data_IF_928648641564
#
_entry.id   IF_928648641564
#
_cell.length_a   1.000
_cell.length_b   1.000
_cell.length_c   1.000
_cell.angle_alpha   90.00
_cell.angle_beta   90.00
_cell.angle_gamma   90.00
#
_symmetry.space_group_name_H-M   'P 1'
#
loop_
_entity.id
_entity.type
_entity.pdbx_description
1 polymer ?
2 water ?
#
# COMPACT_ATOMS: atom_id res chain seq x y z
N UNK A 1 13.12 3.63 -7.51
CA UNK A 1 12.23 4.20 -6.44
C UNK A 1 10.84 4.52 -6.93
N UNK A 2 9.86 4.18 -6.11
CA UNK A 2 8.42 4.33 -6.32
C UNK A 2 7.78 5.15 -5.18
N UNK A 3 6.80 5.94 -5.52
CA UNK A 3 6.06 6.78 -4.59
C UNK A 3 4.59 6.46 -4.87
N UNK A 4 3.82 6.25 -3.80
CA UNK A 4 2.37 6.10 -3.96
C UNK A 4 1.79 7.33 -3.24
N UNK A 5 1.06 8.16 -3.97
CA UNK A 5 0.47 9.34 -3.41
C UNK A 5 -1.02 9.12 -3.16
N UNK A 6 -1.50 9.38 -1.97
CA UNK A 6 -2.92 9.24 -1.62
C UNK A 6 -3.54 10.63 -1.50
N UNK A 7 -4.34 11.02 -2.47
CA UNK A 7 -4.88 12.36 -2.51
C UNK A 7 -6.40 12.26 -2.58
N UNK A 8 -7.10 13.29 -2.13
CA UNK A 8 -8.57 13.34 -2.17
C UNK A 8 -9.03 13.83 -3.53
N UNK A 9 -10.13 13.33 -4.04
CA UNK A 9 -10.60 13.70 -5.36
C UNK A 9 -10.69 15.19 -5.64
N UNK A 10 -10.76 15.53 -6.94
CA UNK A 10 -11.02 16.95 -7.20
C UNK A 10 -9.96 17.78 -7.83
N UNK A 11 -8.73 17.25 -7.90
CA UNK A 11 -7.60 18.06 -8.45
C UNK A 11 -7.68 17.96 -9.96
N UNK A 12 -7.32 18.99 -10.72
CA UNK A 12 -7.40 19.00 -12.17
C UNK A 12 -6.37 18.06 -12.78
N UNK A 13 -6.53 17.79 -14.07
CA UNK A 13 -5.60 17.04 -14.82
C UNK A 13 -4.24 17.72 -14.85
N UNK A 14 -4.18 19.03 -15.05
CA UNK A 14 -2.93 19.74 -15.01
C UNK A 14 -2.28 19.62 -13.62
N UNK A 15 -3.05 19.78 -12.52
CA UNK A 15 -2.44 19.62 -11.19
C UNK A 15 -1.84 18.25 -10.95
N UNK A 16 -2.53 17.18 -11.30
CA UNK A 16 -1.99 15.80 -11.16
C UNK A 16 -0.72 15.55 -11.94
N UNK A 17 -0.63 15.94 -13.21
CA UNK A 17 0.54 16.00 -14.03
C UNK A 17 1.66 16.77 -13.35
N UNK A 18 1.40 17.95 -12.81
CA UNK A 18 2.44 18.73 -12.12
C UNK A 18 2.95 17.94 -10.92
N UNK A 19 2.01 17.46 -10.08
CA UNK A 19 2.30 16.63 -8.91
C UNK A 19 3.25 15.48 -9.21
N UNK A 20 2.96 14.74 -10.32
CA UNK A 20 3.78 13.63 -10.73
C UNK A 20 5.17 14.17 -11.05
N UNK A 21 5.20 15.28 -11.80
CA UNK A 21 6.52 15.78 -12.17
C UNK A 21 7.36 16.19 -10.98
N UNK A 22 6.78 17.01 -10.14
CA UNK A 22 7.55 17.58 -9.04
C UNK A 22 7.93 16.56 -7.99
N UNK A 23 7.08 15.56 -7.80
CA UNK A 23 7.40 14.51 -6.86
C UNK A 23 8.55 13.71 -7.43
N UNK A 24 8.48 13.42 -8.74
CA UNK A 24 9.48 12.58 -9.36
C UNK A 24 10.86 13.24 -9.24
N UNK A 25 10.87 14.51 -9.54
CA UNK A 25 12.04 15.34 -9.44
C UNK A 25 12.62 15.34 -8.01
N UNK A 26 11.76 15.54 -7.04
CA UNK A 26 12.20 15.48 -5.64
C UNK A 26 12.83 14.11 -5.30
N UNK A 27 12.34 12.98 -5.75
CA UNK A 27 12.93 11.69 -5.45
C UNK A 27 14.29 11.45 -6.12
N UNK A 28 14.35 11.76 -7.39
CA UNK A 28 15.57 11.76 -8.19
C UNK A 28 16.61 12.64 -7.53
N UNK A 29 16.37 13.88 -7.18
CA UNK A 29 17.38 14.72 -6.53
C UNK A 29 17.90 14.13 -5.21
N UNK A 30 17.05 13.93 -4.21
CA UNK A 30 17.36 13.45 -2.88
C UNK A 30 18.03 12.09 -2.76
N UNK A 31 17.67 11.20 -3.68
CA UNK A 31 18.12 9.83 -3.64
C UNK A 31 19.30 9.57 -4.57
N UNK A 32 19.55 10.60 -5.36
CA UNK A 32 20.56 10.55 -6.44
C UNK A 32 20.30 9.40 -7.41
N UNK A 33 19.08 9.34 -7.93
CA UNK A 33 18.65 8.32 -8.86
C UNK A 33 18.28 9.03 -10.17
N UNK A 34 18.53 8.38 -11.30
CA UNK A 34 18.10 8.87 -12.59
C UNK A 34 16.62 9.15 -12.61
N UNK A 35 16.20 10.34 -12.97
CA UNK A 35 14.80 10.64 -13.11
C UNK A 35 14.09 9.60 -13.96
N UNK A 36 14.70 8.97 -14.97
CA UNK A 36 13.89 8.07 -15.76
C UNK A 36 13.43 6.83 -14.99
N UNK A 37 14.05 6.48 -13.87
CA UNK A 37 13.64 5.24 -13.21
C UNK A 37 12.53 5.39 -12.15
N UNK A 38 12.20 6.62 -11.86
CA UNK A 38 11.20 6.95 -10.86
C UNK A 38 9.81 6.62 -11.36
N UNK A 39 9.00 5.98 -10.54
CA UNK A 39 7.64 5.64 -10.86
C UNK A 39 6.78 6.29 -9.78
N UNK A 40 5.70 6.90 -10.12
CA UNK A 40 4.76 7.54 -9.24
C UNK A 40 3.33 7.06 -9.55
N UNK A 41 2.69 6.52 -8.51
CA UNK A 41 1.29 6.15 -8.57
C UNK A 41 0.38 7.15 -7.84
N UNK A 42 -0.68 7.64 -8.37
CA UNK A 42 -1.64 8.45 -7.63
C UNK A 42 -2.80 7.54 -7.21
N UNK A 43 -3.15 7.45 -5.96
CA UNK A 43 -4.34 6.73 -5.45
C UNK A 43 -5.32 7.80 -4.98
N UNK A 44 -6.36 8.10 -5.71
CA UNK A 44 -7.32 9.12 -5.39
C UNK A 44 -8.54 8.59 -4.67
N UNK A 45 -9.10 9.31 -3.69
CA UNK A 45 -10.26 8.81 -2.99
C UNK A 45 -11.21 9.98 -2.65
N UNK A 46 -12.49 9.66 -2.47
CA UNK A 46 -13.50 10.62 -2.11
C UNK A 46 -13.12 11.15 -0.74
N UNK A 47 -13.57 12.37 -0.51
CA UNK A 47 -13.20 13.10 0.69
C UNK A 47 -13.63 12.34 1.91
N UNK A 48 -14.67 11.53 1.81
CA UNK A 48 -15.21 10.75 2.91
C UNK A 48 -14.66 9.32 3.03
N UNK A 49 -13.60 9.08 2.28
CA UNK A 49 -12.82 7.86 2.45
C UNK A 49 -11.59 8.24 3.31
N UNK A 50 -11.45 9.49 3.70
CA UNK A 50 -10.34 9.93 4.52
C UNK A 50 -10.81 10.26 5.94
N UNK A 51 -10.27 9.58 6.94
CA UNK A 51 -10.65 9.75 8.33
C UNK A 51 -9.57 10.45 9.13
N UNK A 52 -9.91 11.53 9.81
CA UNK A 52 -9.03 12.28 10.69
C UNK A 52 -9.61 12.26 12.13
N UNK A 53 -8.97 11.66 13.13
CA UNK A 53 -9.43 11.52 14.49
C UNK A 53 -10.77 10.85 14.71
N UNK A 54 -11.22 9.90 13.91
CA UNK A 54 -12.46 9.19 14.01
C UNK A 54 -13.64 9.74 13.18
N UNK A 55 -13.38 10.78 12.44
CA UNK A 55 -14.28 11.47 11.59
C UNK A 55 -13.94 11.60 10.11
N UNK A 56 -14.93 11.43 9.25
CA UNK A 56 -14.72 11.69 7.84
C UNK A 56 -14.26 13.14 7.64
N UNK A 57 -13.22 13.24 6.80
CA UNK A 57 -12.57 14.47 6.43
C UNK A 57 -13.57 15.51 5.93
N UNK A 58 -14.61 15.11 5.23
CA UNK A 58 -15.72 15.85 4.69
C UNK A 58 -16.59 16.52 5.76
N UNK A 59 -16.53 15.96 6.94
CA UNK A 59 -16.97 16.11 8.29
C UNK A 59 -18.45 15.73 8.40
N UNK B 1 -12.37 -8.57 4.01
CA UNK B 1 -11.88 -7.18 4.26
C UNK B 1 -10.52 -7.21 4.88
N UNK B 2 -9.60 -6.36 4.47
CA UNK B 2 -8.20 -6.37 4.91
C UNK B 2 -7.82 -4.99 5.43
N UNK B 3 -7.03 -4.94 6.50
CA UNK B 3 -6.59 -3.65 7.07
C UNK B 3 -5.05 -3.67 7.05
N UNK B 4 -4.41 -2.63 6.54
CA UNK B 4 -2.96 -2.56 6.67
C UNK B 4 -2.72 -1.42 7.69
N UNK B 5 -2.03 -1.73 8.81
CA UNK B 5 -1.74 -0.75 9.85
C UNK B 5 -0.27 -0.34 9.85
N UNK B 6 0.00 0.93 9.72
CA UNK B 6 1.27 1.59 9.69
C UNK B 6 1.58 2.12 11.10
N UNK B 7 2.44 1.52 11.89
CA UNK B 7 2.69 2.01 13.24
C UNK B 7 4.19 2.18 13.41
N UNK B 8 4.57 3.04 14.31
CA UNK B 8 5.95 3.31 14.69
C UNK B 8 6.44 2.22 15.63
N UNK B 9 7.64 1.76 15.38
CA UNK B 9 8.34 0.85 16.22
C UNK B 9 8.20 1.10 17.71
N UNK B 10 8.21 0.13 18.62
CA UNK B 10 8.16 0.45 20.05
C UNK B 10 7.14 -0.36 20.81
N UNK B 11 6.26 -1.11 20.15
CA UNK B 11 5.20 -1.78 20.89
C UNK B 11 5.66 -3.18 21.19
N UNK B 12 5.04 -3.81 22.15
CA UNK B 12 5.42 -5.17 22.49
C UNK B 12 4.62 -6.10 21.59
N UNK B 13 4.94 -7.39 21.61
CA UNK B 13 4.14 -8.35 20.85
C UNK B 13 2.73 -8.47 21.45
N UNK B 14 2.50 -8.19 22.74
CA UNK B 14 1.17 -8.35 23.34
C UNK B 14 0.32 -7.15 22.98
N UNK B 15 0.93 -5.99 22.81
CA UNK B 15 0.19 -4.83 22.36
C UNK B 15 -0.26 -4.96 20.90
N UNK B 16 0.57 -5.60 20.05
CA UNK B 16 0.29 -5.83 18.62
C UNK B 16 -0.86 -6.83 18.44
N UNK B 17 -0.90 -7.82 19.33
CA UNK B 17 -1.94 -8.87 19.33
C UNK B 17 -3.28 -8.29 19.69
N UNK B 18 -3.33 -7.33 20.62
CA UNK B 18 -4.48 -6.57 21.06
C UNK B 18 -4.98 -5.69 19.91
N UNK B 19 -4.07 -4.97 19.26
CA UNK B 19 -4.39 -4.13 18.11
C UNK B 19 -5.07 -4.91 17.00
N UNK B 20 -4.53 -6.11 16.71
CA UNK B 20 -5.07 -7.05 15.72
C UNK B 20 -6.48 -7.48 16.15
N UNK B 21 -6.65 -7.84 17.40
CA UNK B 21 -7.97 -8.31 17.84
C UNK B 21 -9.01 -7.22 17.79
N UNK B 22 -8.71 -6.04 18.28
CA UNK B 22 -9.66 -4.96 18.31
C UNK B 22 -10.03 -4.32 16.98
N UNK B 23 -8.99 -4.19 16.15
CA UNK B 23 -9.23 -3.67 14.80
C UNK B 23 -10.06 -4.70 14.02
N UNK B 24 -9.78 -5.98 14.13
CA UNK B 24 -10.56 -7.02 13.46
C UNK B 24 -12.00 -6.94 13.95
N UNK B 25 -12.23 -6.92 15.25
CA UNK B 25 -13.56 -6.72 15.77
C UNK B 25 -14.28 -5.54 15.11
N UNK B 26 -13.76 -4.31 15.18
CA UNK B 26 -14.35 -3.10 14.67
C UNK B 26 -14.76 -3.23 13.20
N UNK B 27 -13.95 -3.94 12.41
CA UNK B 27 -14.18 -4.19 11.00
C UNK B 27 -15.30 -5.19 10.82
N UNK B 28 -15.30 -6.25 11.59
CA UNK B 28 -16.37 -7.25 11.46
C UNK B 28 -17.71 -6.59 11.74
N UNK B 29 -17.78 -5.79 12.77
CA UNK B 29 -18.97 -5.19 13.35
C UNK B 29 -19.42 -4.04 12.46
N UNK B 30 -18.47 -3.27 11.96
CA UNK B 30 -18.88 -2.12 11.14
C UNK B 30 -19.37 -2.43 9.73
N UNK B 31 -18.82 -3.45 9.12
CA UNK B 31 -19.04 -3.90 7.79
C UNK B 31 -20.03 -5.04 7.74
N UNK B 32 -20.42 -5.66 8.83
CA UNK B 32 -21.31 -6.85 8.83
C UNK B 32 -20.66 -8.00 8.08
N UNK B 33 -19.41 -8.27 8.48
CA UNK B 33 -18.56 -9.28 7.90
C UNK B 33 -18.14 -10.26 8.97
N UNK B 34 -18.11 -11.53 8.66
CA UNK B 34 -17.68 -12.58 9.56
C UNK B 34 -16.29 -12.28 10.04
N UNK B 35 -16.12 -12.35 11.34
CA UNK B 35 -14.82 -12.08 11.92
C UNK B 35 -13.75 -12.96 11.35
N UNK B 36 -14.04 -14.21 10.99
CA UNK B 36 -13.00 -15.11 10.49
C UNK B 36 -12.49 -14.69 9.11
N UNK B 37 -13.18 -13.83 8.36
CA UNK B 37 -12.73 -13.39 7.04
C UNK B 37 -11.88 -12.12 7.04
N UNK B 38 -11.78 -11.42 8.16
CA UNK B 38 -10.94 -10.24 8.38
C UNK B 38 -9.44 -10.57 8.40
N UNK B 39 -8.61 -9.86 7.62
CA UNK B 39 -7.18 -10.03 7.67
C UNK B 39 -6.58 -8.67 8.06
N UNK B 40 -5.60 -8.73 8.94
CA UNK B 40 -4.89 -7.50 9.37
C UNK B 40 -3.39 -7.66 9.08
N UNK B 41 -2.75 -6.62 8.57
CA UNK B 41 -1.33 -6.60 8.26
C UNK B 41 -0.74 -5.44 9.07
N UNK B 42 0.28 -5.61 9.86
CA UNK B 42 0.94 -4.54 10.59
C UNK B 42 2.23 -4.22 9.82
N UNK B 43 2.44 -3.00 9.43
CA UNK B 43 3.63 -2.54 8.74
C UNK B 43 4.36 -1.59 9.65
N UNK B 44 5.37 -2.09 10.34
CA UNK B 44 6.03 -1.29 11.37
C UNK B 44 7.20 -0.48 10.86
N UNK B 45 7.39 0.78 11.27
CA UNK B 45 8.54 1.49 10.77
C UNK B 45 9.25 2.24 11.89
N UNK B 46 10.53 2.56 11.66
CA UNK B 46 11.28 3.42 12.57
C UNK B 46 10.67 4.83 12.54
N UNK B 47 10.82 5.55 13.65
CA UNK B 47 10.30 6.86 13.83
C UNK B 47 10.79 7.83 12.80
N UNK B 48 12.02 7.69 12.33
CA UNK B 48 12.49 8.66 11.33
C UNK B 48 12.03 8.37 9.90
N UNK B 49 11.15 7.39 9.71
CA UNK B 49 10.57 6.98 8.46
C UNK B 49 9.19 7.58 8.33
N UNK B 50 8.78 8.36 9.30
CA UNK B 50 7.47 9.02 9.29
C UNK B 50 7.70 10.54 9.40
N UNK B 51 7.18 11.26 8.43
CA UNK B 51 7.36 12.68 8.31
C UNK B 51 6.02 13.38 8.44
N UNK B 52 6.09 14.51 9.12
CA UNK B 52 4.93 15.35 9.42
C UNK B 52 5.21 16.76 8.94
N UNK B 53 4.47 17.32 8.02
CA UNK B 53 4.83 18.64 7.52
C UNK B 53 6.30 18.80 7.20
N UNK B 54 7.02 17.80 6.68
CA UNK B 54 8.35 17.88 6.15
C UNK B 54 9.52 17.50 7.00
N UNK B 55 9.21 17.07 8.21
CA UNK B 55 10.16 16.65 9.20
C UNK B 55 9.86 15.26 9.72
N UNK B 56 10.89 14.49 10.01
CA UNK B 56 10.71 13.18 10.62
C UNK B 56 9.99 13.31 11.96
N UNK B 57 9.24 12.28 12.34
CA UNK B 57 8.46 12.22 13.55
C UNK B 57 9.41 12.42 14.72
N UNK B 58 10.51 11.68 14.72
CA UNK B 58 11.64 11.74 15.64
C UNK B 58 12.14 13.18 15.75
N UNK B 59 11.82 14.07 14.87
CA UNK B 59 11.98 15.51 14.89
C UNK B 59 13.41 15.99 14.63
N UNK C 1 -0.35 -15.84 1.74
CA UNK C 1 0.22 -14.53 1.29
C UNK C 1 -0.69 -13.64 0.47
N UNK C 2 -0.37 -12.34 0.30
CA UNK C 2 -1.29 -11.36 -0.32
C UNK C 2 -0.55 -10.58 -1.37
N UNK C 3 -1.22 -10.37 -2.51
CA UNK C 3 -0.60 -9.60 -3.59
C UNK C 3 -1.49 -8.41 -3.84
N UNK C 4 -0.92 -7.25 -4.01
CA UNK C 4 -1.66 -6.07 -4.41
C UNK C 4 -1.06 -5.67 -5.78
N UNK C 5 -1.91 -5.64 -6.80
CA UNK C 5 -1.52 -5.32 -8.18
C UNK C 5 -2.02 -3.97 -8.63
N UNK C 6 -1.15 -3.07 -9.02
CA UNK C 6 -1.41 -1.73 -9.48
C UNK C 6 -1.33 -1.67 -11.03
N UNK C 7 -2.50 -1.62 -11.62
CA UNK C 7 -2.62 -1.75 -13.06
C UNK C 7 -3.33 -0.53 -13.61
N UNK C 8 -3.10 -0.22 -14.88
CA UNK C 8 -3.85 0.86 -15.50
C UNK C 8 -5.16 0.31 -16.09
N UNK C 9 -6.21 1.09 -16.05
CA UNK C 9 -7.45 0.82 -16.67
C UNK C 9 -7.36 0.30 -18.10
N UNK C 10 -8.40 -0.41 -18.54
CA UNK C 10 -8.54 -0.80 -19.92
C UNK C 10 -8.71 -2.31 -20.03
N UNK C 11 -8.49 -3.08 -18.96
CA UNK C 11 -8.55 -4.54 -19.09
C UNK C 11 -9.98 -4.98 -18.84
N UNK C 12 -10.41 -6.05 -19.50
CA UNK C 12 -11.79 -6.53 -19.39
C UNK C 12 -11.88 -7.33 -18.10
N UNK C 13 -13.10 -7.62 -17.71
CA UNK C 13 -13.29 -8.43 -16.52
C UNK C 13 -12.65 -9.78 -16.65
N UNK C 14 -12.84 -10.43 -17.81
CA UNK C 14 -12.25 -11.75 -17.96
C UNK C 14 -10.75 -11.59 -18.02
N UNK C 15 -10.16 -10.53 -18.59
CA UNK C 15 -8.71 -10.37 -18.47
C UNK C 15 -8.24 -10.25 -16.99
N UNK C 16 -9.03 -9.56 -16.17
CA UNK C 16 -8.66 -9.40 -14.76
C UNK C 16 -8.73 -10.71 -14.01
N UNK C 17 -9.71 -11.51 -14.46
CA UNK C 17 -9.85 -12.84 -13.89
C UNK C 17 -8.64 -13.73 -14.17
N UNK C 18 -8.12 -13.69 -15.39
CA UNK C 18 -6.89 -14.44 -15.72
C UNK C 18 -5.74 -13.97 -14.82
N UNK C 19 -5.59 -12.64 -14.77
CA UNK C 19 -4.56 -12.01 -13.95
C UNK C 19 -4.60 -12.53 -12.52
N UNK C 20 -5.78 -12.54 -11.89
CA UNK C 20 -5.92 -13.05 -10.53
C UNK C 20 -5.50 -14.53 -10.56
N UNK C 21 -5.94 -15.39 -11.47
CA UNK C 21 -5.63 -16.81 -11.36
C UNK C 21 -4.13 -17.13 -11.42
N UNK C 22 -3.56 -16.50 -12.43
CA UNK C 22 -2.18 -16.69 -12.81
C UNK C 22 -1.25 -16.08 -11.77
N UNK C 23 -1.41 -14.86 -11.30
CA UNK C 23 -0.55 -14.39 -10.18
C UNK C 23 -0.76 -15.30 -8.98
N UNK C 24 -1.99 -15.70 -8.64
CA UNK C 24 -2.17 -16.53 -7.46
C UNK C 24 -1.42 -17.87 -7.67
N UNK C 25 -1.55 -18.52 -8.81
CA UNK C 25 -0.84 -19.82 -8.96
C UNK C 25 0.66 -19.66 -8.90
N UNK C 26 1.25 -18.55 -9.29
CA UNK C 26 2.61 -18.12 -9.22
C UNK C 26 3.06 -18.02 -7.75
N UNK C 27 2.24 -17.39 -6.94
CA UNK C 27 2.62 -17.24 -5.55
C UNK C 27 2.56 -18.58 -4.84
N UNK C 28 1.50 -19.33 -5.14
CA UNK C 28 1.39 -20.66 -4.48
C UNK C 28 2.55 -21.51 -4.88
N UNK C 29 3.07 -21.58 -6.08
CA UNK C 29 4.19 -22.44 -6.47
C UNK C 29 5.59 -22.04 -5.98
N UNK C 30 5.81 -20.71 -5.97
CA UNK C 30 7.04 -20.12 -5.54
C UNK C 30 7.36 -20.30 -4.05
N UNK C 31 6.27 -20.13 -3.31
CA UNK C 31 6.33 -20.16 -1.85
C UNK C 31 6.05 -21.57 -1.34
N UNK C 32 5.54 -22.46 -2.18
CA UNK C 32 5.13 -23.79 -1.71
C UNK C 32 3.97 -23.58 -0.73
N UNK C 33 3.02 -22.69 -0.96
CA UNK C 33 1.91 -22.31 -0.10
C UNK C 33 0.61 -22.83 -0.68
N UNK C 34 -0.41 -23.04 0.14
CA UNK C 34 -1.72 -23.45 -0.29
C UNK C 34 -2.38 -22.38 -1.14
N UNK C 35 -2.86 -22.73 -2.32
CA UNK C 35 -3.53 -21.75 -3.16
C UNK C 35 -4.74 -21.10 -2.45
N UNK C 36 -5.46 -21.81 -1.60
CA UNK C 36 -6.64 -21.33 -0.93
C UNK C 36 -6.28 -20.21 0.03
N UNK C 37 -5.06 -20.01 0.48
CA UNK C 37 -4.86 -18.90 1.43
C UNK C 37 -4.36 -17.70 0.66
N UNK C 38 -4.17 -17.80 -0.67
CA UNK C 38 -3.70 -16.62 -1.39
C UNK C 38 -4.85 -15.63 -1.63
N UNK C 39 -4.58 -14.35 -1.40
CA UNK C 39 -5.50 -13.31 -1.65
C UNK C 39 -4.88 -12.34 -2.66
N UNK C 40 -5.69 -11.86 -3.59
CA UNK C 40 -5.10 -10.91 -4.55
C UNK C 40 -6.03 -9.69 -4.59
N UNK C 41 -5.43 -8.50 -4.53
CA UNK C 41 -6.12 -7.24 -4.67
C UNK C 41 -5.66 -6.44 -5.91
N UNK C 42 -6.58 -6.03 -6.76
CA UNK C 42 -6.32 -5.22 -7.94
C UNK C 42 -6.62 -3.75 -7.65
N UNK C 43 -5.63 -2.89 -7.81
CA UNK C 43 -5.78 -1.46 -7.53
C UNK C 43 -5.66 -0.83 -8.94
N UNK C 44 -6.81 -0.44 -9.50
CA UNK C 44 -6.75 0.04 -10.89
C UNK C 44 -6.79 1.55 -10.90
N UNK C 45 -6.12 2.14 -11.87
CA UNK C 45 -6.12 3.60 -11.97
C UNK C 45 -6.15 4.13 -13.40
N UNK C 46 -6.57 5.36 -13.60
CA UNK C 46 -6.46 6.06 -14.84
C UNK C 46 -5.00 6.15 -15.24
N UNK C 47 -4.88 6.18 -16.58
CA UNK C 47 -3.61 6.29 -17.24
C UNK C 47 -2.85 7.51 -16.83
N UNK C 48 -3.49 8.61 -16.51
CA UNK C 48 -2.77 9.82 -16.07
C UNK C 48 -2.45 9.73 -14.56
N UNK C 49 -2.80 8.63 -13.88
CA UNK C 49 -2.47 8.52 -12.46
C UNK C 49 -1.16 7.74 -12.33
N UNK C 50 -0.60 7.31 -13.45
CA UNK C 50 0.65 6.59 -13.43
C UNK C 50 1.77 7.35 -14.12
N UNK C 51 2.78 7.59 -13.32
CA UNK C 51 3.88 8.45 -13.69
C UNK C 51 5.13 7.60 -13.92
N UNK C 52 5.72 8.02 -15.05
CA UNK C 52 6.90 7.32 -15.56
C UNK C 52 8.01 8.28 -15.93
N UNK C 53 9.08 8.33 -15.12
CA UNK C 53 10.13 9.29 -15.39
C UNK C 53 9.70 10.75 -15.37
N UNK C 54 8.62 11.12 -14.67
CA UNK C 54 8.14 12.46 -14.44
C UNK C 54 6.93 12.91 -15.23
N UNK C 55 6.49 11.98 -16.05
CA UNK C 55 5.48 12.07 -17.05
C UNK C 55 4.38 11.02 -16.89
N UNK C 56 3.19 11.58 -17.02
CA UNK C 56 2.00 10.80 -17.07
C UNK C 56 2.15 9.72 -18.12
N UNK C 57 1.75 8.51 -17.79
CA UNK C 57 1.69 7.39 -18.67
C UNK C 57 0.92 7.72 -19.97
N UNK C 58 -0.09 8.59 -19.85
CA UNK C 58 -0.92 9.20 -20.84
C UNK C 58 -0.18 10.20 -21.74
N UNK C 59 1.12 10.35 -21.69
CA UNK C 59 2.11 11.23 -22.24
C UNK C 59 1.66 12.71 -22.22
N UNK D 1 -2.68 15.36 2.19
CA UNK D 1 -2.09 14.33 1.26
C UNK D 1 -1.07 13.42 1.90
N UNK D 2 -1.02 12.14 1.58
CA UNK D 2 0.01 11.26 2.15
C UNK D 2 0.85 10.66 1.03
N UNK D 3 2.14 10.57 1.20
CA UNK D 3 3.05 9.92 0.29
C UNK D 3 3.63 8.66 0.93
N UNK D 4 3.61 7.51 0.27
CA UNK D 4 4.31 6.31 0.75
C UNK D 4 5.47 6.05 -0.23
N UNK D 5 6.67 6.18 0.31
CA UNK D 5 7.86 6.02 -0.53
C UNK D 5 8.54 4.64 -0.40
N UNK D 6 8.76 3.93 -1.51
CA UNK D 6 9.39 2.60 -1.51
C UNK D 6 10.83 2.73 -1.99
N UNK D 7 11.83 2.59 -1.10
CA UNK D 7 13.19 2.89 -1.52
C UNK D 7 13.99 1.68 -1.08
N UNK D 8 15.16 1.53 -1.66
CA UNK D 8 16.02 0.42 -1.25
C UNK D 8 16.87 0.90 -0.09
N UNK D 9 17.18 0.05 0.86
CA UNK D 9 18.07 0.32 1.95
C UNK D 9 19.36 1.05 1.64
N UNK D 10 20.01 1.65 2.65
CA UNK D 10 21.39 2.09 2.41
C UNK D 10 21.59 3.57 2.47
N UNK D 11 20.51 4.33 2.58
CA UNK D 11 20.60 5.80 2.66
C UNK D 11 20.81 6.17 4.15
N UNK D 12 21.57 7.24 4.38
CA UNK D 12 21.73 7.69 5.76
C UNK D 12 20.42 8.30 6.21
N UNK D 13 20.34 8.49 7.55
CA UNK D 13 19.21 9.17 8.20
C UNK D 13 19.02 10.60 7.72
N UNK D 14 20.13 11.30 7.49
CA UNK D 14 20.14 12.62 6.95
C UNK D 14 19.65 12.63 5.50
N UNK D 15 20.03 11.64 4.69
CA UNK D 15 19.42 11.55 3.34
C UNK D 15 17.92 11.31 3.32
N UNK D 16 17.49 10.42 4.24
CA UNK D 16 16.05 10.14 4.40
C UNK D 16 15.30 11.39 4.83
N UNK D 17 15.91 12.27 5.62
CA UNK D 17 15.29 13.54 6.05
C UNK D 17 15.09 14.57 4.95
N UNK D 18 16.05 14.67 4.07
CA UNK D 18 16.09 15.45 2.85
C UNK D 18 14.99 14.96 1.90
N UNK D 19 14.90 13.64 1.86
CA UNK D 19 13.92 12.97 0.99
C UNK D 19 12.52 13.33 1.45
N UNK D 20 12.29 13.16 2.78
CA UNK D 20 11.00 13.59 3.38
C UNK D 20 10.78 15.08 3.11
N UNK D 21 11.79 15.89 3.38
CA UNK D 21 11.60 17.33 3.13
C UNK D 21 11.15 17.61 1.72
N UNK D 22 12.03 17.23 0.83
CA UNK D 22 11.83 17.56 -0.60
C UNK D 22 10.55 16.99 -1.14
N UNK D 23 10.17 15.77 -0.88
CA UNK D 23 8.90 15.24 -1.36
C UNK D 23 7.71 16.03 -0.83
N UNK D 24 7.73 16.39 0.44
CA UNK D 24 6.65 17.13 1.08
C UNK D 24 6.51 18.52 0.44
N UNK D 25 7.59 19.21 0.13
CA UNK D 25 7.47 20.51 -0.54
C UNK D 25 6.90 20.35 -1.91
N UNK D 26 7.30 19.37 -2.71
CA UNK D 26 6.71 19.17 -4.04
C UNK D 26 5.20 18.91 -3.92
N UNK D 27 4.69 18.20 -2.90
CA UNK D 27 3.29 17.89 -2.86
C UNK D 27 2.52 19.14 -2.44
N UNK D 28 3.05 19.80 -1.43
CA UNK D 28 2.40 21.02 -0.95
C UNK D 28 2.36 22.04 -2.09
N UNK D 29 3.39 22.19 -2.90
CA UNK D 29 3.39 23.17 -3.99
C UNK D 29 2.64 22.74 -5.26
N UNK D 30 2.61 21.45 -5.59
CA UNK D 30 1.85 20.95 -6.71
C UNK D 30 0.35 21.04 -6.50
N UNK D 31 -0.03 20.67 -5.28
CA UNK D 31 -1.41 20.62 -4.89
C UNK D 31 -1.89 21.89 -4.20
N UNK D 32 -1.05 22.85 -3.94
CA UNK D 32 -1.11 23.97 -3.04
C UNK D 32 -1.96 23.50 -1.81
N UNK D 33 -1.33 22.57 -1.08
CA UNK D 33 -1.92 22.18 0.18
C UNK D 33 -0.98 22.82 1.20
N UNK D 34 -1.45 23.06 2.42
CA UNK D 34 -0.60 23.50 3.48
C UNK D 34 0.50 22.49 3.75
N UNK D 35 1.74 22.84 3.49
CA UNK D 35 2.86 21.94 3.79
C UNK D 35 2.73 21.21 5.12
N UNK D 36 2.26 21.73 6.23
CA UNK D 36 2.19 21.02 7.50
C UNK D 36 1.12 19.94 7.59
N UNK D 37 0.28 19.76 6.59
CA UNK D 37 -0.69 18.68 6.59
C UNK D 37 -0.17 17.47 5.79
N UNK D 38 0.97 17.62 5.11
CA UNK D 38 1.59 16.59 4.30
C UNK D 38 2.22 15.53 5.17
N UNK D 39 1.91 14.26 5.02
CA UNK D 39 2.44 13.20 5.79
C UNK D 39 3.31 12.34 4.89
N UNK D 40 4.47 11.86 5.24
CA UNK D 40 5.27 10.98 4.37
C UNK D 40 5.61 9.68 5.11
N UNK D 41 5.48 8.53 4.45
CA UNK D 41 5.82 7.25 5.03
C UNK D 41 7.00 6.68 4.17
N UNK D 42 8.11 6.29 4.74
CA UNK D 42 9.16 5.59 4.03
C UNK D 42 9.03 4.09 4.29
N UNK D 43 8.91 3.25 3.26
CA UNK D 43 8.89 1.81 3.35
C UNK D 43 10.18 1.33 2.70
N UNK D 44 11.14 1.00 3.50
CA UNK D 44 12.47 0.66 3.00
C UNK D 44 12.58 -0.85 2.89
N UNK D 45 13.29 -1.30 1.89
CA UNK D 45 13.47 -2.74 1.71
C UNK D 45 14.85 -3.10 1.20
N UNK D 46 15.29 -4.35 1.48
CA UNK D 46 16.52 -4.86 0.96
C UNK D 46 16.51 -4.83 -0.57
N UNK D 47 17.71 -4.81 -1.16
CA UNK D 47 17.90 -4.84 -2.58
C UNK D 47 17.31 -6.08 -3.23
N UNK D 48 17.21 -7.21 -2.56
CA UNK D 48 16.66 -8.37 -3.29
C UNK D 48 15.15 -8.49 -3.16
N UNK D 49 14.50 -7.51 -2.56
CA UNK D 49 13.05 -7.43 -2.42
C UNK D 49 12.46 -6.55 -3.53
N UNK D 50 13.35 -6.00 -4.32
CA UNK D 50 13.01 -5.16 -5.43
C UNK D 50 13.34 -5.80 -6.79
N UNK D 51 12.33 -6.20 -7.51
CA UNK D 51 12.35 -6.86 -8.81
C UNK D 51 12.10 -5.93 -9.98
N UNK D 52 12.97 -5.97 -10.95
CA UNK D 52 12.97 -5.21 -12.17
C UNK D 52 13.03 -6.18 -13.37
N UNK D 53 11.96 -6.19 -14.16
CA UNK D 53 11.83 -7.04 -15.30
C UNK D 53 12.09 -8.50 -14.99
N UNK D 54 11.74 -9.00 -13.81
CA UNK D 54 11.89 -10.39 -13.44
C UNK D 54 13.08 -10.80 -12.63
N UNK D 55 14.00 -9.89 -12.34
CA UNK D 55 15.24 -10.04 -11.66
C UNK D 55 15.42 -9.25 -10.38
N UNK D 56 16.04 -9.76 -9.35
CA UNK D 56 16.27 -8.94 -8.17
C UNK D 56 17.12 -7.74 -8.59
N UNK D 57 16.94 -6.60 -7.94
CA UNK D 57 17.66 -5.36 -8.10
C UNK D 57 19.14 -5.61 -7.88
N UNK D 58 19.44 -6.45 -6.91
CA UNK D 58 20.71 -6.96 -6.49
C UNK D 58 21.39 -7.88 -7.49
N UNK D 59 20.83 -8.25 -8.59
CA UNK D 59 20.89 -9.07 -9.76
C UNK D 59 21.27 -10.56 -9.53
N UNK E 1 -0.80 6.98 14.30
CA UNK E 1 -0.79 5.77 13.41
C UNK E 1 -1.71 5.81 12.22
N UNK E 2 -1.49 5.14 11.11
CA UNK E 2 -2.42 5.21 9.95
C UNK E 2 -2.98 3.84 9.66
N UNK E 3 -4.22 3.65 9.25
CA UNK E 3 -4.82 2.38 8.91
C UNK E 3 -5.19 2.44 7.43
N UNK E 4 -4.86 1.49 6.55
CA UNK E 4 -5.47 1.61 5.20
C UNK E 4 -6.41 0.41 5.14
N UNK E 5 -7.67 0.66 4.82
CA UNK E 5 -8.76 -0.28 4.79
C UNK E 5 -9.15 -0.56 3.30
N UNK E 6 -8.99 -1.84 2.99
CA UNK E 6 -9.29 -2.43 1.66
C UNK E 6 -10.62 -3.15 1.78
N UNK E 7 -11.66 -2.56 1.20
CA UNK E 7 -13.01 -3.08 1.27
C UNK E 7 -13.63 -3.13 -0.13
N UNK E 8 -14.56 -4.04 -0.29
CA UNK E 8 -15.33 -4.19 -1.50
C UNK E 8 -16.48 -3.18 -1.53
N UNK E 9 -16.77 -2.61 -2.66
CA UNK E 9 -17.94 -1.80 -2.85
C UNK E 9 -19.23 -2.37 -2.27
N UNK E 10 -20.21 -1.51 -2.06
CA UNK E 10 -21.55 -1.88 -1.65
C UNK E 10 -22.02 -1.28 -0.34
N UNK E 11 -21.14 -0.58 0.38
CA UNK E 11 -21.47 -0.01 1.69
C UNK E 11 -21.78 1.49 1.48
N UNK E 12 -22.73 1.93 2.29
CA UNK E 12 -23.15 3.30 2.30
C UNK E 12 -22.16 4.23 2.94
N UNK E 13 -22.28 5.53 2.68
CA UNK E 13 -21.44 6.51 3.37
C UNK E 13 -21.54 6.46 4.90
N UNK E 14 -22.70 6.14 5.49
CA UNK E 14 -22.75 6.17 6.96
C UNK E 14 -22.20 4.83 7.41
N UNK E 15 -22.22 3.71 6.72
CA UNK E 15 -21.52 2.53 7.23
C UNK E 15 -20.01 2.73 7.16
N UNK E 16 -19.48 3.50 6.23
CA UNK E 16 -18.10 3.90 6.07
C UNK E 16 -17.69 4.89 7.17
N UNK E 17 -18.53 5.83 7.60
CA UNK E 17 -18.22 6.67 8.75
C UNK E 17 -18.14 5.89 10.05
N UNK E 18 -19.00 4.95 10.39
CA UNK E 18 -18.99 4.02 11.50
C UNK E 18 -17.69 3.23 11.48
N UNK E 19 -17.34 2.72 10.25
CA UNK E 19 -16.06 2.01 10.03
C UNK E 19 -14.87 2.90 10.39
N UNK E 20 -14.83 4.15 9.90
CA UNK E 20 -13.71 5.03 10.25
C UNK E 20 -13.68 5.20 11.78
N UNK E 21 -14.80 5.51 12.43
CA UNK E 21 -14.85 5.75 13.88
C UNK E 21 -14.43 4.60 14.75
N UNK E 22 -15.03 3.44 14.55
CA UNK E 22 -14.65 2.23 15.27
C UNK E 22 -13.21 1.76 15.03
N UNK E 23 -12.66 1.72 13.82
CA UNK E 23 -11.24 1.37 13.70
C UNK E 23 -10.39 2.42 14.40
N UNK E 24 -10.63 3.69 14.24
CA UNK E 24 -9.89 4.78 14.87
C UNK E 24 -9.89 4.60 16.39
N UNK E 25 -11.02 4.36 17.04
CA UNK E 25 -11.03 4.07 18.49
C UNK E 25 -10.23 2.83 18.84
N UNK E 26 -10.34 1.78 17.99
CA UNK E 26 -9.60 0.53 18.17
C UNK E 26 -8.10 0.81 18.17
N UNK E 27 -7.63 1.63 17.25
CA UNK E 27 -6.18 1.92 17.26
C UNK E 27 -5.74 2.76 18.46
N UNK E 28 -6.50 3.78 18.80
CA UNK E 28 -6.14 4.72 19.89
C UNK E 28 -6.07 3.98 21.22
N UNK E 29 -7.03 3.11 21.47
CA UNK E 29 -7.09 2.29 22.66
C UNK E 29 -5.95 1.28 22.71
N UNK E 30 -5.71 0.46 21.70
CA UNK E 30 -4.66 -0.54 21.69
C UNK E 30 -3.26 0.03 21.79
N UNK E 31 -2.97 1.08 21.06
CA UNK E 31 -1.69 1.72 21.04
C UNK E 31 -1.48 2.85 22.04
N UNK E 32 -2.54 3.25 22.75
CA UNK E 32 -2.51 4.39 23.65
C UNK E 32 -2.08 5.63 22.85
N UNK E 33 -2.80 5.86 21.77
CA UNK E 33 -2.40 7.10 21.06
C UNK E 33 -3.65 7.97 21.19
N UNK E 34 -3.52 9.30 21.27
CA UNK E 34 -4.59 10.20 21.13
C UNK E 34 -5.46 9.87 19.94
N UNK E 35 -6.75 9.88 20.02
CA UNK E 35 -7.68 9.61 18.95
C UNK E 35 -7.53 10.60 17.82
N UNK E 36 -7.15 11.80 18.14
CA UNK E 36 -6.99 12.89 17.21
C UNK E 36 -5.82 12.63 16.28
N UNK E 37 -4.85 11.78 16.64
CA UNK E 37 -3.84 11.69 15.59
C UNK E 37 -4.03 10.53 14.62
N UNK E 38 -4.94 9.61 14.86
CA UNK E 38 -5.23 8.50 13.96
C UNK E 38 -5.83 8.98 12.63
N UNK E 39 -5.26 8.46 11.52
CA UNK E 39 -5.72 8.70 10.18
C UNK E 39 -6.16 7.35 9.60
N UNK E 40 -7.25 7.35 8.90
CA UNK E 40 -7.77 6.16 8.24
C UNK E 40 -8.02 6.49 6.76
N UNK E 41 -7.65 5.50 5.92
CA UNK E 41 -7.82 5.59 4.49
C UNK E 41 -8.64 4.39 4.04
N UNK E 42 -9.72 4.61 3.35
CA UNK E 42 -10.58 3.57 2.79
C UNK E 42 -10.25 3.45 1.28
N UNK E 43 -9.87 2.22 0.91
CA UNK E 43 -9.51 1.84 -0.46
C UNK E 43 -10.56 0.79 -0.86
N UNK E 44 -11.54 1.36 -1.54
CA UNK E 44 -12.70 0.63 -2.03
C UNK E 44 -12.48 0.01 -3.46
N UNK E 45 -12.91 -1.23 -3.62
CA UNK E 45 -12.76 -1.89 -4.91
C UNK E 45 -13.99 -2.71 -5.30
N UNK E 46 -14.20 -2.85 -6.61
CA UNK E 46 -15.16 -3.79 -7.13
C UNK E 46 -14.89 -5.18 -6.62
N UNK E 47 -15.96 -5.96 -6.53
CA UNK E 47 -15.96 -7.30 -6.05
C UNK E 47 -15.03 -8.23 -6.81
N UNK E 48 -14.97 -7.94 -8.14
CA UNK E 48 -14.12 -8.74 -9.04
C UNK E 48 -12.68 -8.27 -9.00
N UNK E 49 -12.32 -7.33 -8.13
CA UNK E 49 -10.92 -6.92 -8.04
C UNK E 49 -10.33 -7.61 -6.81
N UNK E 50 -11.11 -8.53 -6.29
CA UNK E 50 -10.68 -9.22 -5.10
C UNK E 50 -10.67 -10.73 -5.33
N UNK E 51 -9.48 -11.32 -5.28
CA UNK E 51 -9.31 -12.73 -5.56
C UNK E 51 -9.02 -13.47 -4.29
N UNK E 52 -9.70 -14.59 -4.13
CA UNK E 52 -9.75 -15.52 -3.04
C UNK E 52 -9.34 -16.89 -3.58
N UNK E 53 -8.14 -17.30 -3.21
CA UNK E 53 -7.60 -18.54 -3.69
C UNK E 53 -7.67 -18.71 -5.18
N UNK E 54 -7.42 -17.71 -6.02
CA UNK E 54 -7.43 -17.78 -7.47
C UNK E 54 -8.73 -17.38 -8.17
N UNK E 55 -9.78 -17.09 -7.37
CA UNK E 55 -11.10 -16.82 -7.87
C UNK E 55 -11.47 -15.42 -7.45
N UNK E 56 -12.11 -14.68 -8.31
CA UNK E 56 -12.57 -13.34 -7.96
C UNK E 56 -13.65 -13.53 -6.91
N UNK E 57 -13.74 -12.60 -5.98
CA UNK E 57 -14.73 -12.68 -4.93
C UNK E 57 -16.12 -12.86 -5.50
N UNK E 58 -16.41 -12.12 -6.58
CA UNK E 58 -17.63 -12.18 -7.36
C UNK E 58 -17.91 -13.61 -7.78
N UNK E 59 -16.95 -14.46 -8.01
CA UNK E 59 -16.72 -15.87 -8.17
C UNK E 59 -16.55 -16.43 -9.61
N UNK F 1 2.99 -2.00 -14.97
CA UNK F 1 2.30 -2.69 -13.85
C UNK F 1 3.25 -3.05 -12.72
N UNK F 2 2.83 -2.88 -11.49
CA UNK F 2 3.63 -3.00 -10.29
C UNK F 2 2.94 -3.99 -9.38
N UNK F 3 3.58 -4.90 -8.72
CA UNK F 3 2.95 -5.84 -7.82
C UNK F 3 3.61 -5.62 -6.43
N UNK F 4 2.81 -5.57 -5.37
CA UNK F 4 3.40 -5.52 -4.03
C UNK F 4 2.96 -6.79 -3.31
N UNK F 5 3.97 -7.55 -2.90
CA UNK F 5 3.72 -8.84 -2.28
C UNK F 5 4.02 -8.80 -0.77
N UNK F 6 3.05 -9.19 0.07
CA UNK F 6 3.08 -9.26 1.51
C UNK F 6 3.14 -10.71 1.94
N UNK F 7 4.35 -11.05 2.39
CA UNK F 7 4.69 -12.42 2.74
C UNK F 7 5.26 -12.43 4.17
N UNK F 8 5.12 -13.54 4.85
CA UNK F 8 5.62 -13.64 6.22
C UNK F 8 7.08 -14.01 6.12
N UNK F 9 7.93 -13.53 6.98
CA UNK F 9 9.28 -13.97 7.20
C UNK F 9 9.65 -15.44 7.06
N UNK F 10 10.90 -15.75 6.74
CA UNK F 10 11.31 -17.16 6.69
C UNK F 10 11.64 -17.78 5.36
N UNK F 11 11.55 -17.07 4.23
CA UNK F 11 11.88 -17.68 2.94
C UNK F 11 13.34 -17.47 2.60
N UNK F 12 13.93 -18.45 1.89
CA UNK F 12 15.32 -18.27 1.49
C UNK F 12 15.42 -17.17 0.48
N UNK F 13 16.61 -16.77 0.11
CA UNK F 13 16.88 -15.77 -0.90
C UNK F 13 16.51 -16.35 -2.27
N UNK F 14 16.79 -17.64 -2.42
CA UNK F 14 16.40 -18.31 -3.65
C UNK F 14 14.89 -18.34 -3.87
N UNK F 15 14.05 -18.70 -2.93
CA UNK F 15 12.62 -18.71 -3.07
C UNK F 15 12.05 -17.34 -3.39
N UNK F 16 12.55 -16.28 -2.73
CA UNK F 16 12.17 -14.91 -2.96
C UNK F 16 12.46 -14.47 -4.40
N UNK F 17 13.62 -14.89 -4.93
CA UNK F 17 14.02 -14.66 -6.32
C UNK F 17 13.14 -15.34 -7.35
N UNK F 18 12.70 -16.57 -7.11
CA UNK F 18 11.79 -17.34 -7.90
C UNK F 18 10.42 -16.69 -7.91
N UNK F 19 9.99 -16.25 -6.71
CA UNK F 19 8.78 -15.51 -6.50
C UNK F 19 8.80 -14.26 -7.36
N UNK F 20 9.90 -13.50 -7.38
CA UNK F 20 9.93 -12.30 -8.24
C UNK F 20 9.81 -12.70 -9.73
N UNK F 21 10.53 -13.72 -10.17
CA UNK F 21 10.46 -14.15 -11.56
C UNK F 21 9.08 -14.58 -12.01
N UNK F 22 8.52 -15.52 -11.26
CA UNK F 22 7.28 -16.14 -11.65
C UNK F 22 6.12 -15.16 -11.55
N UNK F 23 6.18 -14.29 -10.53
CA UNK F 23 5.08 -13.34 -10.48
C UNK F 23 5.27 -12.39 -11.65
N UNK F 24 6.45 -11.89 -11.94
CA UNK F 24 6.56 -10.97 -13.07
C UNK F 24 6.10 -11.59 -14.41
N UNK F 25 6.50 -12.85 -14.63
CA UNK F 25 6.06 -13.51 -15.86
C UNK F 25 4.55 -13.61 -15.86
N UNK F 26 3.86 -13.99 -14.79
CA UNK F 26 2.39 -14.05 -14.77
C UNK F 26 1.76 -12.69 -15.08
N UNK F 27 2.36 -11.60 -14.61
CA UNK F 27 1.76 -10.30 -14.94
C UNK F 27 1.93 -9.88 -16.41
N UNK F 28 3.14 -10.04 -16.90
CA UNK F 28 3.50 -9.72 -18.25
C UNK F 28 2.57 -10.41 -19.23
N UNK F 29 2.41 -11.70 -19.01
CA UNK F 29 1.59 -12.61 -19.81
C UNK F 29 0.11 -12.24 -19.70
N UNK F 30 -0.42 -12.03 -18.51
CA UNK F 30 -1.81 -11.68 -18.34
C UNK F 30 -2.21 -10.27 -18.78
N UNK F 31 -1.29 -9.31 -18.68
CA UNK F 31 -1.61 -7.92 -18.94
C UNK F 31 -1.29 -7.46 -20.33
N UNK F 32 -0.60 -8.33 -21.02
CA UNK F 32 -0.03 -8.10 -22.33
C UNK F 32 1.07 -7.06 -22.23
N UNK F 33 1.94 -7.23 -21.22
CA UNK F 33 2.94 -6.14 -21.02
C UNK F 33 4.35 -6.70 -21.13
N UNK F 34 5.25 -5.95 -21.79
CA UNK F 34 6.63 -6.30 -21.91
C UNK F 34 7.18 -6.64 -20.55
N UNK F 35 7.86 -7.77 -20.45
CA UNK F 35 8.36 -8.17 -19.14
C UNK F 35 9.30 -7.19 -18.48
N UNK F 36 10.13 -6.54 -19.26
CA UNK F 36 11.08 -5.56 -18.74
C UNK F 36 10.36 -4.40 -18.05
N UNK F 37 9.07 -4.17 -18.26
CA UNK F 37 8.38 -3.07 -17.65
C UNK F 37 7.83 -3.38 -16.26
N UNK F 38 7.67 -4.62 -15.89
CA UNK F 38 7.05 -5.05 -14.65
C UNK F 38 7.90 -4.80 -13.43
N UNK F 39 7.42 -4.25 -12.32
CA UNK F 39 8.21 -4.04 -11.10
C UNK F 39 7.57 -4.88 -10.01
N UNK F 40 8.33 -5.50 -9.10
CA UNK F 40 7.80 -6.34 -8.03
C UNK F 40 8.48 -5.93 -6.70
N UNK F 41 7.68 -5.65 -5.67
CA UNK F 41 8.05 -5.17 -4.37
C UNK F 41 7.77 -6.24 -3.35
N UNK F 42 8.70 -6.77 -2.61
CA UNK F 42 8.30 -7.75 -1.60
C UNK F 42 8.25 -6.98 -0.28
N UNK F 43 7.18 -7.14 0.48
CA UNK F 43 7.04 -6.51 1.82
C UNK F 43 6.95 -7.63 2.81
N UNK F 44 8.05 -7.87 3.49
CA UNK F 44 8.07 -8.99 4.40
C UNK F 44 7.68 -8.60 5.82
N UNK F 45 7.05 -9.49 6.55
CA UNK F 45 6.71 -9.16 7.94
C UNK F 45 6.84 -10.36 8.83
N UNK F 46 7.10 -10.16 10.12
CA UNK F 46 7.10 -11.26 11.06
C UNK F 46 5.74 -11.93 11.12
N UNK F 47 5.74 -13.18 11.57
CA UNK F 47 4.50 -13.93 11.61
C UNK F 47 3.45 -13.31 12.49
N UNK F 48 3.84 -12.63 13.59
CA UNK F 48 2.85 -12.00 14.46
C UNK F 48 2.43 -10.61 14.01
N UNK F 49 2.82 -10.08 12.86
CA UNK F 49 2.33 -8.88 12.26
C UNK F 49 1.16 -9.23 11.30
N UNK F 50 0.85 -10.51 11.21
CA UNK F 50 -0.19 -11.00 10.34
C UNK F 50 -1.35 -11.58 11.17
N UNK F 51 -2.53 -10.98 11.00
CA UNK F 51 -3.68 -11.41 11.76
C UNK F 51 -4.74 -12.00 10.87
N UNK F 52 -5.34 -13.06 11.31
CA UNK F 52 -6.35 -13.91 10.77
C UNK F 52 -7.53 -14.14 11.68
N UNK F 53 -8.68 -13.58 11.34
CA UNK F 53 -9.87 -13.67 12.15
C UNK F 53 -9.66 -13.13 13.56
N UNK F 54 -8.92 -12.03 13.78
CA UNK F 54 -8.68 -11.45 15.09
C UNK F 54 -7.51 -11.98 15.90
N UNK F 55 -6.82 -12.99 15.44
CA UNK F 55 -5.70 -13.69 16.02
C UNK F 55 -4.43 -13.58 15.21
N UNK F 56 -3.32 -13.44 15.90
CA UNK F 56 -2.02 -13.36 15.26
C UNK F 56 -1.70 -14.64 14.55
N UNK F 57 -1.20 -14.58 13.31
CA UNK F 57 -0.81 -15.70 12.49
C UNK F 57 0.01 -16.70 13.27
N UNK F 58 0.85 -16.24 14.21
CA UNK F 58 1.60 -17.10 15.10
C UNK F 58 0.72 -17.76 16.16
N UNK F 59 -0.55 -17.47 16.20
CA UNK F 59 -1.72 -17.87 16.93
C UNK F 59 -1.75 -17.39 18.38
#
# INVERSE_FOLDING_TARGET
PIAQLYIIEGRTDEQKETLIRQVSEAMANSLDAPLERVRVLITEMPKNHFGIGGEPASKVRR
PIAQLYIIEGRTDEQKETLIRQVSEAMANSLDAPLERVRVLITEMPKNHFGIGGEPASKVRR
PIAQLYIIEGRTDEQKETLIRQVSEAMANSLDAPLERVRVLITEMPKNHFGIGGEPASKVRR
PIAQLYIIEGRTDEQKETLIRQVSEAMANSLDAPLERVRVLITEMPKNHFGIGGEPASKVRR
PIAQLYIIEGRTDEQKETLIRQVSEAMANSLDAPLERVRVLITEMPKNHFGIGGEPASKVRR
PIAQLYIIEGRTDEQKETLIRQVSEAMANSLDAPLERVRVLITEMPKNHFGIGGEPASKVRR
#
